data_IF_203653067795
#
_entry.id   IF_203653067795
#
_cell.length_a   1.000
_cell.length_b   1.000
_cell.length_c   1.000
_cell.angle_alpha   90.00
_cell.angle_beta   90.00
_cell.angle_gamma   90.00
#
_symmetry.space_group_name_H-M   'P 1'
#
loop_
_entity.id
_entity.type
_entity.pdbx_description
1 polymer ?
#
# COMPACT_ATOMS: atom_id res chain seq x y z
N UNK A 1 26.08 14.52 13.11
CA UNK A 1 24.58 13.84 14.06
C UNK A 1 23.65 13.21 12.78
N UNK A 2 23.26 11.54 13.20
CA UNK A 2 22.68 10.85 12.75
C UNK A 2 20.99 10.84 13.36
N UNK A 3 19.96 11.17 12.36
CA UNK A 3 18.60 11.28 12.71
C UNK A 3 18.17 9.99 13.29
N UNK A 4 17.19 10.27 14.43
CA UNK A 4 16.32 9.08 14.70
C UNK A 4 15.58 8.17 13.73
N UNK A 5 15.49 6.92 14.46
CA UNK A 5 14.18 6.38 13.59
C UNK A 5 12.90 7.36 13.33
N UNK A 6 12.37 7.80 14.24
CA UNK A 6 11.32 8.37 14.47
C UNK A 6 11.12 9.82 13.48
N UNK A 7 12.87 10.86 13.61
CA UNK A 7 12.50 11.99 12.16
C UNK A 7 12.91 11.03 10.90
N UNK A 8 13.54 10.33 10.56
CA UNK A 8 13.29 9.50 9.75
C UNK A 8 12.25 9.14 8.96
N UNK A 9 12.03 8.40 9.74
CA UNK A 9 9.88 8.44 9.49
C UNK A 9 9.29 9.56 9.22
N UNK A 10 9.30 10.54 9.55
CA UNK A 10 8.71 11.79 9.61
C UNK A 10 9.35 12.56 8.45
N UNK A 11 9.98 12.57 8.54
CA UNK A 11 10.56 13.35 7.22
C UNK A 11 9.99 12.73 5.92
N UNK A 12 10.23 11.28 5.49
CA UNK A 12 9.70 10.74 4.57
C UNK A 12 8.04 10.45 4.78
N UNK A 13 6.98 10.46 5.82
CA UNK A 13 6.40 11.07 5.47
C UNK A 13 6.00 12.51 5.13
N UNK A 14 6.60 13.65 5.12
CA UNK A 14 6.33 14.34 4.36
C UNK A 14 6.34 14.83 3.23
N UNK A 15 8.03 14.30 2.44
CA UNK A 15 8.34 14.05 1.44
C UNK A 15 7.21 13.45 0.39
N UNK A 16 6.34 11.86 0.81
CA UNK A 16 5.87 10.84 0.46
C UNK A 16 4.58 11.79 -0.11
N UNK A 17 3.87 12.73 0.94
CA UNK A 17 2.71 13.19 1.12
C UNK A 17 2.53 14.32 -0.20
N UNK A 18 3.92 15.17 0.17
CA UNK A 18 4.12 16.20 -0.82
C UNK A 18 4.43 15.84 -2.52
N UNK A 19 5.35 14.84 -2.51
CA UNK A 19 4.97 14.61 -3.95
C UNK A 19 3.51 13.60 -4.24
N UNK A 20 3.30 12.79 -3.55
CA UNK A 20 1.81 12.33 -4.13
C UNK A 20 0.59 12.69 -3.86
N UNK A 21 0.74 14.02 -2.81
CA UNK A 21 -0.48 15.08 -3.40
C UNK A 21 -0.44 15.97 -4.04
N UNK A 22 0.78 16.05 -4.56
CA UNK A 22 0.96 17.06 -5.41
C UNK A 22 0.16 16.15 -6.79
N UNK A 23 0.85 15.18 -7.08
CA UNK A 23 0.50 14.17 -8.21
C UNK A 23 -1.22 14.08 -8.00
N UNK A 24 -1.86 14.16 -6.69
CA UNK A 24 -2.99 13.72 -7.00
C UNK A 24 -4.07 15.05 -7.65
N UNK A 25 -3.41 15.87 -6.97
CA UNK A 25 -4.20 17.58 -7.35
C UNK A 25 -4.17 17.96 -8.85
N UNK A 26 -2.93 17.20 -9.71
CA UNK A 26 -2.63 17.72 -10.63
C UNK A 26 -3.56 16.99 -11.99
N UNK A 27 -3.62 15.42 -11.59
CA UNK A 27 -4.50 14.47 -12.14
C UNK A 27 -6.31 14.54 -11.39
N UNK A 28 -6.69 15.04 -10.70
CA UNK A 28 -7.67 15.74 -10.22
C UNK A 28 -8.30 13.84 -9.65
N UNK A 29 -6.96 13.62 -8.65
CA UNK A 29 -7.64 12.35 -7.73
C UNK A 29 -7.44 12.38 -6.69
N UNK A 30 -7.69 13.56 -6.01
CA UNK A 30 -7.80 13.89 -4.56
C UNK A 30 -8.61 13.19 -4.16
N UNK A 31 -8.89 12.76 -2.55
CA UNK A 31 -9.32 11.57 -1.93
C UNK A 31 -9.10 10.26 -2.67
N UNK A 32 -8.28 10.04 -4.03
CA UNK A 32 -8.29 8.22 -4.46
C UNK A 32 -7.14 8.06 -4.16
N UNK A 33 -6.22 9.14 -3.37
CA UNK A 33 -4.01 8.70 -2.99
C UNK A 33 -4.85 9.11 -1.53
N UNK A 34 -4.36 8.68 -0.59
CA UNK A 34 -4.31 8.64 0.83
C UNK A 34 -3.07 8.38 1.21
N UNK A 35 -2.63 9.09 2.51
CA UNK A 35 -1.11 9.18 3.04
C UNK A 35 -1.33 8.71 4.58
N UNK A 36 -1.04 8.10 5.35
CA UNK A 36 -1.24 7.78 6.81
C UNK A 36 0.11 7.53 7.32
N UNK A 37 0.15 8.29 8.65
CA UNK A 37 1.25 7.19 9.48
C UNK A 37 0.70 6.84 10.63
N UNK A 38 1.28 5.77 10.97
CA UNK A 38 0.91 4.89 11.93
C UNK A 38 2.04 4.69 12.81
N UNK A 39 2.22 4.33 14.06
CA UNK A 39 3.13 3.99 15.21
C UNK A 39 4.34 3.43 14.11
N UNK A 40 4.15 2.53 13.31
CA UNK A 40 5.49 1.31 13.04
C UNK A 40 5.44 1.51 11.29
N UNK A 41 4.17 2.28 10.88
CA UNK A 41 4.41 2.26 9.23
C UNK A 41 3.60 3.73 8.99
N UNK A 42 4.33 3.89 7.52
CA UNK A 42 3.56 4.87 6.63
C UNK A 42 2.84 4.24 5.66
N UNK A 43 1.47 4.18 5.66
CA UNK A 43 0.33 3.35 4.41
C UNK A 43 0.00 4.68 3.53
N UNK A 44 0.28 4.08 2.45
CA UNK A 44 0.04 4.89 0.82
C UNK A 44 -1.62 3.90 0.64
N UNK A 45 -2.57 4.83 0.73
CA UNK A 45 -3.67 3.57 0.30
C UNK A 45 -4.26 4.16 -0.73
N UNK A 46 -4.51 3.36 -2.05
CA UNK A 46 -4.96 4.00 -3.28
C UNK A 46 -5.88 2.99 -3.81
N UNK A 47 -7.26 4.21 -3.74
CA UNK A 47 -8.77 3.37 -4.25
C UNK A 47 -8.89 2.66 -5.53
N UNK A 48 -9.77 1.68 -4.91
CA UNK A 48 -9.69 0.37 -6.27
C UNK A 48 -9.68 0.99 -7.27
N UNK A 49 -10.71 1.71 -7.35
CA UNK A 49 -11.25 2.41 -8.82
C UNK A 49 -9.88 2.79 -9.80
N UNK A 50 -9.29 3.00 -9.14
CA UNK A 50 -7.83 3.90 -9.81
C UNK A 50 -7.13 2.97 -10.62
N UNK A 51 -7.66 1.53 -9.91
CA UNK A 51 -6.28 -0.04 -10.21
C UNK A 51 -7.34 -0.52 -10.89
N UNK A 52 -8.62 -0.86 -10.78
CA UNK A 52 -9.03 -1.89 -11.26
C UNK A 52 -10.47 -1.81 -11.35
N UNK A 53 -11.15 -2.49 -12.45
CA UNK A 53 -12.34 -2.37 -12.92
C UNK A 53 -12.90 -3.47 -11.74
N UNK A 54 -14.60 -3.18 -11.63
CA UNK A 54 -15.58 -4.18 -10.29
C UNK A 54 -14.91 -5.67 -10.80
N UNK A 55 -14.56 -6.52 -9.63
CA UNK A 55 -14.71 -7.72 -9.96
C UNK A 55 -12.73 -8.03 -10.36
N UNK A 56 -12.30 -7.28 -11.37
CA UNK A 56 -11.31 -7.46 -12.11
C UNK A 56 -10.14 -7.57 -11.15
N UNK A 57 -9.11 -8.45 -10.96
CA UNK A 57 -7.36 -8.37 -10.40
C UNK A 57 -6.41 -7.49 -11.21
N UNK A 58 -7.58 -7.12 -13.03
CA UNK A 58 -6.41 -6.83 -14.08
C UNK A 58 -6.07 -4.94 -13.85
N UNK A 59 -4.89 -4.78 -14.11
CA UNK A 59 -4.58 -3.21 -13.78
C UNK A 59 -5.20 -2.72 -15.01
N UNK A 60 -5.78 -1.65 -14.86
CA UNK A 60 -6.56 -0.80 -15.64
C UNK A 60 -5.20 -0.01 -16.50
N UNK A 61 -5.45 0.66 -17.93
CA UNK A 61 -4.20 1.08 -18.27
C UNK A 61 -3.94 2.53 -17.37
N UNK A 62 -4.72 3.01 -17.12
CA UNK A 62 -4.78 4.10 -16.00
C UNK A 62 -3.55 4.38 -14.73
N UNK A 63 -4.17 2.65 -14.10
CA UNK A 63 -3.49 2.41 -13.29
C UNK A 63 -1.47 2.70 -12.78
N UNK A 64 -1.37 2.13 -14.15
CA UNK A 64 0.04 2.35 -14.64
C UNK A 64 0.96 3.58 -14.32
N UNK A 65 0.34 4.76 -14.64
CA UNK A 65 0.67 5.79 -13.98
C UNK A 65 0.72 6.03 -12.33
N UNK A 66 -0.20 5.93 -12.42
CA UNK A 66 -0.53 6.04 -10.77
C UNK A 66 0.63 4.94 -9.94
N UNK A 67 0.70 3.80 -10.34
CA UNK A 67 1.56 3.40 -9.62
C UNK A 67 3.38 3.11 -9.78
N UNK A 68 3.57 3.82 -11.67
CA UNK A 68 4.59 4.55 -11.79
C UNK A 68 5.27 5.50 -10.71
N UNK A 69 4.36 6.26 -10.83
CA UNK A 69 4.67 7.77 -9.13
C UNK A 69 4.57 7.13 -7.82
N UNK A 70 4.32 6.30 -7.33
CA UNK A 70 4.45 5.28 -6.15
C UNK A 70 5.54 5.05 -6.18
N UNK A 71 5.86 4.11 -7.14
CA UNK A 71 7.33 3.51 -7.36
C UNK A 71 8.31 4.56 -7.45
N UNK A 72 8.26 6.02 -7.52
CA UNK A 72 9.28 6.81 -7.83
C UNK A 72 9.50 7.33 -6.70
N UNK A 73 8.63 7.46 -6.01
CA UNK A 73 8.54 7.87 -4.44
C UNK A 73 8.95 7.14 -3.28
N UNK A 74 9.04 5.68 -3.82
CA UNK A 74 9.23 4.82 -2.71
C UNK A 74 10.96 4.35 -3.37
N UNK A 75 11.26 4.66 -4.56
CA UNK A 75 12.74 4.29 -4.47
C UNK A 75 13.54 5.01 -4.16
N UNK A 76 14.38 3.84 -3.51
CA UNK A 76 15.85 4.41 -2.30
C UNK A 76 14.99 4.01 -1.29
N UNK A 77 13.84 3.99 -0.78
CA UNK A 77 13.73 3.45 0.70
C UNK A 77 14.17 1.98 0.99
N UNK A 78 15.05 1.81 1.94
CA UNK A 78 15.22 0.91 2.03
C UNK A 78 14.20 0.08 2.76
N UNK A 79 13.49 0.08 3.38
CA UNK A 79 11.95 -0.22 4.00
C UNK A 79 11.68 -1.55 3.70
N UNK A 80 11.28 -2.60 4.21
CA UNK A 80 10.27 -3.78 3.90
C UNK A 80 9.01 -3.27 3.24
N UNK A 81 8.43 -3.65 2.62
CA UNK A 81 6.94 -2.97 2.01
C UNK A 81 5.81 -4.28 2.15
N UNK A 82 5.08 -4.07 2.82
CA UNK A 82 4.03 -4.78 2.38
C UNK A 82 2.53 -4.56 1.74
N UNK A 83 2.32 -4.98 0.52
CA UNK A 83 1.06 -4.79 -0.55
C UNK A 83 -0.19 -5.77 0.47
N UNK A 84 -0.87 -4.45 0.29
CA UNK A 84 -2.46 -5.28 0.79
C UNK A 84 -3.43 -5.41 0.30
N UNK A 85 -4.52 -6.13 -0.10
CA UNK A 85 -5.78 -5.61 -0.92
C UNK A 85 -6.48 -5.83 -0.13
N UNK A 86 -7.81 -4.91 0.15
CA UNK A 86 -8.70 -5.08 0.84
C UNK A 86 -10.00 -5.04 0.16
N UNK A 87 -10.90 -5.49 0.49
CA UNK A 87 -12.57 -5.48 -0.31
C UNK A 87 -13.38 -4.92 0.93
N UNK A 88 -14.84 -4.34 0.07
CA UNK A 88 -15.98 -4.28 1.38
C UNK A 88 -16.71 -5.34 1.24
N UNK A 89 -17.40 -5.55 2.47
CA UNK A 89 -18.59 -6.70 2.78
C UNK A 89 -18.90 -6.99 1.79
N UNK A 90 -19.78 -6.35 0.55
CA UNK A 90 -20.21 -6.84 -0.75
C UNK A 90 -19.64 -8.62 -1.73
N UNK A 91 -19.70 -9.35 -1.47
CA UNK A 91 -19.38 -10.57 -2.01
C UNK A 91 -19.08 -10.16 -3.70
N UNK A 92 -17.90 -10.89 -3.95
CA UNK A 92 -17.44 -11.00 -5.13
C UNK A 92 -18.01 -11.41 -5.79
N UNK A 93 -18.60 -11.10 -7.25
CA UNK A 93 -19.18 -11.20 -8.12
C UNK A 93 -18.63 -11.59 -9.56
N UNK A 94 -17.79 -12.52 -9.63
CA UNK A 94 -16.90 -12.59 -11.01
C UNK A 94 -16.90 -14.14 -11.15
N UNK A 95 -16.52 -14.44 -12.37
CA UNK A 95 -16.20 -15.90 -12.41
C UNK A 95 -14.82 -16.37 -11.98
N UNK A 96 -13.98 -15.82 -12.17
CA UNK A 96 -12.89 -15.72 -12.23
C UNK A 96 -12.12 -15.84 -10.23
N UNK A 97 -13.25 -15.45 -9.84
CA UNK A 97 -12.83 -15.40 -8.24
C UNK A 97 -14.36 -15.79 -7.18
N UNK A 98 -14.01 -16.59 -6.78
CA UNK A 98 -14.85 -17.80 -5.61
C UNK A 98 -15.13 -16.23 -4.27
N UNK A 99 -14.38 -15.94 -3.83
CA UNK A 99 -14.16 -15.46 -2.79
C UNK A 99 -13.54 -13.81 -3.03
N UNK A 100 -14.07 -12.54 -1.99
CA UNK A 100 -13.33 -11.69 -1.66
C UNK A 100 -11.37 -11.98 -1.11
N UNK A 101 -11.51 -12.99 -0.90
CA UNK A 101 -10.00 -13.51 -0.32
C UNK A 101 -9.09 -13.89 -1.80
N UNK A 102 -9.98 -14.54 -3.02
CA UNK A 102 -8.72 -14.60 -3.52
C UNK A 102 -8.70 -13.52 -4.96
N UNK A 103 -9.98 -12.67 -4.57
CA UNK A 103 -9.58 -11.28 -5.40
C UNK A 103 -8.86 -10.46 -4.68
N UNK A 104 -8.81 -10.32 -3.42
CA UNK A 104 -8.02 -9.01 -2.73
C UNK A 104 -6.34 -9.94 -2.75
N UNK A 105 -6.51 -11.41 -3.08
CA UNK A 105 -4.83 -11.64 -3.16
C UNK A 105 -4.66 -11.21 -4.46
N UNK A 106 -5.28 -11.22 -5.37
CA UNK A 106 -4.75 -11.40 -7.04
C UNK A 106 -4.27 -10.12 -7.05
N UNK A 107 -5.42 -9.06 -6.27
CA UNK A 107 -4.84 -7.18 -6.86
C UNK A 107 -3.88 -7.07 -6.18
N UNK A 108 -3.17 -7.41 -5.11
CA UNK A 108 -2.36 -6.82 -4.01
C UNK A 108 -0.85 -7.72 -4.46
N UNK A 109 -0.98 -8.63 -5.20
CA UNK A 109 0.09 -9.69 -6.17
C UNK A 109 0.48 -9.12 -7.31
N UNK A 110 -0.76 -8.29 -8.04
CA UNK A 110 -0.62 -7.94 -9.50
C UNK A 110 0.16 -6.11 -8.96
N UNK A 111 -0.22 -5.73 -7.98
CA UNK A 111 0.37 -4.42 -7.65
C UNK A 111 1.91 -4.37 -7.23
N UNK A 112 1.98 -5.30 -6.88
CA UNK A 112 3.34 -5.96 -6.24
C UNK A 112 4.41 -6.31 -7.35
N UNK A 113 3.94 -7.04 -8.45
CA UNK A 113 4.41 -7.56 -9.65
C UNK A 113 4.90 -6.02 -10.34
N UNK A 114 4.32 -5.51 -10.36
CA UNK A 114 3.77 -4.29 -11.58
C UNK A 114 5.29 -3.53 -10.55
N UNK A 115 5.06 -3.23 -9.63
CA UNK A 115 6.09 -2.37 -8.80
C UNK A 115 7.32 -2.68 -8.96
N UNK A 116 7.71 -3.83 -8.61
CA UNK A 116 9.10 -4.71 -8.97
C UNK A 116 9.30 -4.83 -10.47
N UNK A 117 8.63 -5.16 -11.41
CA UNK A 117 9.25 -5.84 -12.56
C UNK A 117 8.86 -4.03 -13.63
N UNK A 118 7.83 -3.15 -13.28
CA UNK A 118 8.06 -1.79 -13.76
C UNK A 118 8.35 -0.51 -12.99
N UNK A 119 8.11 -0.82 -12.05
CA UNK A 119 8.46 0.19 -11.09
C UNK A 119 9.78 0.24 -10.63
N UNK A 120 10.49 -0.94 -10.68
CA UNK A 120 11.57 -1.06 -10.48
C UNK A 120 12.80 -0.74 -9.10
N UNK A 121 11.19 -1.61 -8.08
CA UNK A 121 11.54 -1.97 -6.54
C UNK A 121 12.74 -2.74 -6.31
N UNK A 122 13.77 -2.92 -6.79
CA UNK A 122 14.44 -4.32 -6.17
C UNK A 122 15.15 -4.40 -5.25
N UNK A 123 15.68 -3.46 -4.85
CA UNK A 123 16.42 -3.33 -3.55
C UNK A 123 15.62 -3.60 -2.20
N UNK A 124 13.84 -3.58 -2.46
CA UNK A 124 13.09 -3.15 -1.19
C UNK A 124 12.36 -4.83 -0.88
N UNK A 125 12.14 -5.31 0.30
CA UNK A 125 11.88 -6.47 0.75
C UNK A 125 10.39 -6.54 0.32
N UNK A 126 9.15 -6.82 -0.67
CA UNK A 126 7.83 -6.58 -0.84
C UNK A 126 7.37 -8.39 -0.62
N UNK A 127 6.33 -8.01 -0.17
CA UNK A 127 5.40 -9.22 0.19
C UNK A 127 4.17 -9.05 0.02
N UNK A 128 3.17 -9.40 -0.19
CA UNK A 128 2.17 -9.35 -0.48
C UNK A 128 0.47 -10.19 0.93
N UNK A 129 0.01 -9.31 0.90
CA UNK A 129 -1.47 -10.21 1.42
C UNK A 129 -2.80 -9.79 1.19
N UNK A 130 -3.93 -10.29 0.67
CA UNK A 130 -5.03 -10.40 1.00
C UNK A 130 -5.63 -10.63 2.10
N UNK A 131 -6.49 -9.34 2.58
CA UNK A 131 -7.62 -9.60 3.33
C UNK A 131 -8.90 -9.43 3.33
N UNK A 132 -9.51 -9.65 2.47
CA UNK A 132 -10.75 -9.62 1.80
C UNK A 132 -11.73 -8.45 2.31
N UNK A 133 -12.92 -8.68 3.27
CA UNK A 133 -13.49 -7.87 3.60
C UNK A 133 -12.68 -7.49 5.73
N UNK A 134 -11.81 -7.82 5.80
CA UNK A 134 -11.39 -8.13 7.54
C UNK A 134 -11.10 -7.22 8.29
N UNK A 135 -10.62 -6.15 7.35
CA UNK A 135 -9.91 -4.85 7.84
C UNK A 135 -10.63 -3.74 7.03
N UNK A 136 -12.52 -3.52 7.62
CA UNK A 136 -12.92 -2.19 7.41
C UNK A 136 -12.15 -0.98 8.16
N UNK A 137 -11.92 0.43 6.99
CA UNK A 137 -11.37 1.27 7.41
C UNK A 137 -12.73 2.28 7.56
N UNK A 138 -13.90 2.62 6.91
CA UNK A 138 -15.15 2.99 6.95
C UNK A 138 -16.76 1.91 6.99
N UNK A 139 -17.39 2.72 7.57
CA UNK A 139 -18.96 1.80 7.45
C UNK A 139 -19.09 0.86 6.18
N UNK A 140 -19.47 0.16 5.81
CA UNK A 140 -19.93 -0.96 5.08
C UNK A 140 -21.30 -0.66 4.68
N UNK A 141 -21.98 -0.11 5.46
CA UNK A 141 -23.58 0.11 5.24
C UNK A 141 -23.96 1.73 4.20
N UNK A 142 -22.73 1.99 4.17
CA UNK A 142 -23.24 3.29 3.12
C UNK A 142 -22.27 3.43 1.60
N UNK A 143 -22.55 3.68 0.41
CA UNK A 143 -21.84 3.36 -0.61
C UNK A 143 -20.59 4.01 -0.69
N UNK A 144 -20.41 5.15 0.25
CA UNK A 144 -19.12 5.64 0.34
C UNK A 144 -18.00 5.25 1.05
N UNK A 145 -18.60 4.60 2.43
CA UNK A 145 -17.75 3.72 3.55
C UNK A 145 -17.26 2.52 2.45
N UNK A 146 -18.21 1.76 1.77
CA UNK A 146 -17.71 0.52 1.29
C UNK A 146 -16.45 1.00 -0.02
N UNK A 147 -17.03 2.12 -0.75
CA UNK A 147 -15.81 2.67 -1.53
C UNK A 147 -14.09 3.20 -0.85
N UNK A 148 -14.36 3.40 0.29
CA UNK A 148 -13.17 3.55 1.23
C UNK A 148 -12.48 2.25 1.16
N UNK A 149 -12.97 1.07 1.83
CA UNK A 149 -13.07 0.23 2.15
C UNK A 149 -12.34 -0.75 0.89
N UNK A 150 -12.93 -0.53 -0.24
CA UNK A 150 -11.98 -0.99 -1.52
C UNK A 150 -11.00 -0.47 -2.13
N UNK A 151 -9.82 -0.79 -1.51
CA UNK A 151 -8.51 0.28 -1.77
C UNK A 151 -7.48 -1.26 -1.66
N UNK A 152 -5.90 -0.83 -2.37
CA UNK A 152 -4.89 -1.55 -2.07
C UNK A 152 -4.11 -0.94 -1.26
N UNK A 153 -3.25 -1.40 -0.33
CA UNK A 153 -2.79 -0.50 0.78
C UNK A 153 -0.97 -1.37 0.75
N UNK A 154 -0.29 0.04 0.17
CA UNK A 154 1.52 -0.19 0.23
C UNK A 154 1.74 0.49 1.43
N UNK A 155 2.18 -0.38 2.55
CA UNK A 155 2.75 -0.14 4.00
C UNK A 155 4.07 -0.69 3.72
N UNK A 156 5.05 1.02 4.21
CA UNK A 156 5.97 1.13 4.21
C UNK A 156 6.38 0.60 5.90
N UNK A 157 7.01 -0.46 6.18
CA UNK A 157 7.02 -0.62 7.52
C UNK A 157 8.23 -0.23 8.11
N UNK A 158 8.19 0.18 9.09
CA UNK A 158 9.32 1.17 9.74
C UNK A 158 9.82 -0.05 11.27
N UNK A 159 10.76 -0.93 12.04
CA UNK A 159 11.25 -1.54 13.02
C UNK A 159 10.99 -1.00 14.17
N UNK A 160 9.87 -1.51 15.02
CA UNK A 160 9.84 -0.71 16.37
C UNK A 160 10.92 -1.09 17.40
N UNK A 161 10.92 -0.40 18.29
CA UNK A 161 11.88 -0.28 19.70
C UNK A 161 12.92 -1.59 20.05
N UNK A 162 12.04 -2.73 19.93
CA UNK A 162 11.75 -4.33 20.72
C UNK A 162 12.70 -4.77 19.66
N UNK A 163 12.12 -4.84 17.94
CA UNK A 163 12.65 -5.54 17.17
C UNK A 163 14.43 -5.13 16.89
N UNK A 164 14.67 -3.56 16.83
CA UNK A 164 15.84 -3.33 17.31
C UNK A 164 16.80 -3.80 17.79
N UNK A 165 15.94 -3.69 19.43
CA UNK A 165 16.62 -4.42 20.42
C UNK A 165 17.56 -5.96 20.04
N UNK A 166 16.57 -6.64 19.38
CA UNK A 166 16.53 -8.18 19.73
C UNK A 166 17.60 -8.22 18.67
N UNK A 167 17.77 -7.72 17.47
CA UNK A 167 18.78 -7.22 16.37
C UNK A 167 20.13 -7.15 16.78
N UNK A 168 19.95 -6.10 17.35
CA UNK A 168 20.71 -5.98 18.51
C UNK A 168 21.99 -6.94 19.43
N UNK A 169 21.12 -7.47 19.96
CA UNK A 169 21.28 -8.75 20.77
C UNK A 169 22.30 -9.68 20.07
N UNK A 170 21.40 -10.21 19.24
CA UNK A 170 21.71 -11.27 17.95
C UNK A 170 23.28 -11.08 17.49
N UNK A 171 23.78 -9.96 17.47
CA UNK A 171 24.73 -9.83 16.64
C UNK A 171 26.37 -9.62 17.79
N UNK A 172 25.59 -10.14 19.08
CA UNK A 172 26.81 -10.07 20.19
C UNK A 172 27.02 -11.56 20.80
N UNK A 173 26.24 -12.50 19.81
CA UNK A 173 25.94 -14.03 20.24
C UNK A 173 27.09 -14.88 19.03
N UNK A 174 28.08 -13.86 18.54
CA UNK A 174 29.03 -14.57 17.44
C UNK A 174 30.22 -14.55 17.75
#
# INVERSE_FOLDING_TARGET
ITPSLAEIKSNNMVALSNTLNGFAKENNLEGKIQIRSDANSITISLADNLLFDSGSADLKPGAQDVLLQVADALRGLPNEMRIEGHTDNVPVNSPDFPTNWELSGARASHVLRFLREQGKLTQNDLFFAGYAETHPIADNSTPEGRALNRRADIVILYPTIEELNKSLQGTKGN
#
